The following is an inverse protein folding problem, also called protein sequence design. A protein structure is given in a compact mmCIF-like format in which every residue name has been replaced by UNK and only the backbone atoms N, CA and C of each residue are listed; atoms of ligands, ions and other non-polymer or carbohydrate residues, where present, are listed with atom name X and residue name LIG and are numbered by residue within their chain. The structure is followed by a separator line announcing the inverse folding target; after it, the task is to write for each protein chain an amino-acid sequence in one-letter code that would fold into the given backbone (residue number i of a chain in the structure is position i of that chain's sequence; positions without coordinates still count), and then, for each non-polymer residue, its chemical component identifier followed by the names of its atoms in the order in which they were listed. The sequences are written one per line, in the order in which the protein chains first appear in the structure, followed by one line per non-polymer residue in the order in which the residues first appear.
data_IF_614356185660
#
_entry.id   IF_614356185660
#
_cell.length_a   1.000
_cell.length_b   1.000
_cell.length_c   1.000
_cell.angle_alpha   90.00
_cell.angle_beta   90.00
_cell.angle_gamma   90.00
#
_symmetry.space_group_name_H-M   'P 1'
#
loop_
_entity.id
_entity.type
_entity.pdbx_description
1 polymer ?
#
# COMPACT_ATOMS: atom_id res chain seq x y z
N UNK A 1 112.26 -3.50 8.25
CA UNK A 1 111.76 -2.33 7.38
C UNK A 1 110.47 -2.57 6.89
N UNK A 2 109.43 -1.45 7.11
CA UNK A 2 108.12 -1.05 6.62
C UNK A 2 107.17 -2.36 6.57
N UNK A 3 106.28 -2.06 6.77
CA UNK A 3 104.77 -1.61 6.42
C UNK A 3 104.03 -2.80 5.92
N UNK A 4 102.79 -3.90 6.17
CA UNK A 4 101.88 -2.68 6.60
C UNK A 4 100.47 -2.62 5.57
N UNK A 5 99.31 -3.30 6.29
CA UNK A 5 97.86 -3.25 6.11
C UNK A 5 96.96 -4.53 4.75
N UNK A 6 95.83 -4.80 5.37
CA UNK A 6 94.49 -5.28 5.17
C UNK A 6 94.08 -5.78 3.82
N UNK A 7 93.56 -7.29 4.10
CA UNK A 7 91.76 -7.29 4.15
C UNK A 7 91.40 -8.69 4.88
N UNK A 8 90.42 -8.02 6.17
CA UNK A 8 89.61 -9.25 6.58
C UNK A 8 88.50 -9.30 6.43
N UNK A 9 87.96 -10.58 6.27
CA UNK A 9 86.03 -10.91 6.46
C UNK A 9 85.20 -10.03 5.58
N UNK A 10 84.59 -11.72 4.82
CA UNK A 10 83.45 -11.55 4.52
C UNK A 10 83.00 -12.72 4.38
N UNK A 11 82.97 -13.65 5.92
CA UNK A 11 82.25 -14.99 6.11
C UNK A 11 81.19 -14.87 6.67
N UNK A 12 79.60 -14.21 5.71
CA UNK A 12 78.81 -14.04 5.82
C UNK A 12 78.14 -13.87 4.84
N UNK A 13 77.08 -14.21 4.07
CA UNK A 13 75.85 -13.97 3.67
C UNK A 13 75.39 -15.35 2.22
N UNK A 14 75.57 -16.40 2.96
CA UNK A 14 74.94 -17.26 1.55
C UNK A 14 74.38 -18.19 2.54
N UNK A 15 73.49 -17.27 4.02
CA UNK A 15 71.99 -18.25 4.74
C UNK A 15 71.30 -17.31 4.99
N UNK A 16 70.74 -16.21 4.26
CA UNK A 16 69.54 -15.41 4.36
C UNK A 16 68.97 -14.94 3.25
N UNK A 17 68.65 -15.88 2.50
CA UNK A 17 67.58 -15.65 1.20
C UNK A 17 66.79 -16.69 0.88
N UNK A 18 66.28 -16.99 1.82
CA UNK A 18 65.52 -18.36 1.95
C UNK A 18 65.06 -18.24 3.00
N UNK A 19 64.56 -17.06 3.87
CA UNK A 19 63.64 -16.94 5.31
C UNK A 19 62.96 -15.93 5.18
N UNK A 20 62.57 -15.28 4.36
CA UNK A 20 61.25 -14.33 4.13
C UNK A 20 60.47 -14.49 2.57
N UNK A 21 59.65 -14.93 2.77
CA UNK A 21 58.19 -15.30 2.09
C UNK A 21 57.41 -16.40 2.69
N UNK A 22 57.16 -16.58 3.73
CA UNK A 22 56.14 -17.46 4.67
C UNK A 22 55.78 -16.62 5.50
N UNK A 23 55.64 -15.04 5.31
CA UNK A 23 54.44 -14.48 5.76
C UNK A 23 53.33 -14.96 5.12
N UNK A 24 52.59 -16.19 5.17
CA UNK A 24 51.08 -16.56 5.20
C UNK A 24 50.56 -15.48 5.60
N UNK A 25 50.39 -14.49 5.50
CA UNK A 25 49.25 -14.02 6.12
C UNK A 25 48.27 -15.15 6.99
N UNK A 26 48.14 -15.18 8.62
CA UNK A 26 47.46 -15.63 9.06
C UNK A 26 46.07 -15.15 8.42
N UNK A 27 45.53 -16.20 7.80
CA UNK A 27 44.18 -16.09 7.72
C UNK A 27 43.26 -15.92 8.42
N UNK A 28 43.13 -14.71 9.31
CA UNK A 28 42.35 -14.46 9.98
C UNK A 28 41.16 -14.80 9.33
N UNK A 29 40.35 -16.01 9.88
CA UNK A 29 38.90 -16.66 9.58
C UNK A 29 38.50 -15.43 10.28
N UNK A 30 37.65 -14.61 9.31
CA UNK A 30 36.80 -13.85 9.58
C UNK A 30 35.46 -14.60 10.55
N UNK A 31 34.88 -13.95 11.50
CA UNK A 31 34.21 -14.86 12.01
C UNK A 31 32.97 -14.84 11.51
N UNK A 32 32.16 -15.91 10.97
CA UNK A 32 31.22 -15.94 10.12
C UNK A 32 30.27 -14.70 10.87
N UNK A 33 29.60 -13.99 10.26
CA UNK A 33 28.76 -12.62 10.30
C UNK A 33 27.26 -13.26 11.30
N UNK A 34 27.33 -12.83 11.93
CA UNK A 34 26.14 -13.10 12.90
C UNK A 34 24.88 -12.48 12.27
N UNK A 35 24.56 -13.51 11.39
CA UNK A 35 23.66 -13.05 10.26
C UNK A 35 22.31 -12.95 11.73
N UNK A 36 21.44 -11.99 11.41
CA UNK A 36 20.47 -11.49 12.04
C UNK A 36 19.19 -12.55 11.74
N UNK A 37 18.88 -13.26 13.23
CA UNK A 37 17.81 -14.12 13.12
C UNK A 37 16.28 -13.70 12.55
N UNK A 38 15.67 -14.29 12.69
CA UNK A 38 14.06 -14.15 11.97
C UNK A 38 13.90 -13.43 12.93
N UNK A 39 13.14 -12.02 12.39
CA UNK A 39 12.34 -10.86 12.63
C UNK A 39 10.75 -10.93 11.95
N UNK A 40 10.08 -11.04 12.86
CA UNK A 40 8.72 -10.28 12.38
C UNK A 40 8.22 -9.17 12.33
N UNK A 41 6.92 -8.85 11.63
CA UNK A 41 6.74 -7.63 11.14
C UNK A 41 5.71 -7.52 10.37
N UNK A 42 4.70 -6.03 10.36
CA UNK A 42 3.84 -6.22 9.27
C UNK A 42 4.11 -4.94 8.55
N UNK A 43 3.98 -4.94 7.16
CA UNK A 43 4.04 -3.98 6.23
C UNK A 43 3.02 -3.07 5.77
N UNK A 44 2.77 -1.81 6.52
CA UNK A 44 1.97 -1.04 5.29
C UNK A 44 2.86 0.10 5.46
N UNK A 45 4.20 0.27 5.58
CA UNK A 45 5.52 1.38 5.42
C UNK A 45 5.63 2.01 6.54
N UNK A 46 7.06 2.65 6.70
CA UNK A 46 7.41 3.31 8.09
C UNK A 46 6.85 3.85 9.20
N UNK A 47 5.55 3.17 9.29
CA UNK A 47 4.40 3.81 10.78
C UNK A 47 3.17 3.06 10.65
N UNK A 48 3.39 1.92 10.06
CA UNK A 48 2.02 0.63 9.96
C UNK A 48 0.71 1.81 9.76
N UNK A 49 0.76 2.42 9.03
CA UNK A 49 -0.86 3.02 8.56
C UNK A 49 -0.93 2.58 7.34
N UNK A 50 -2.52 2.19 7.34
CA UNK A 50 -2.76 1.19 6.19
C UNK A 50 -4.22 2.37 6.20
N UNK A 51 -4.43 3.28 5.03
CA UNK A 51 -5.48 4.50 4.61
C UNK A 51 -6.40 3.77 3.38
N UNK A 52 -7.71 4.06 3.76
CA UNK A 52 -8.67 3.82 2.90
C UNK A 52 -9.54 5.32 3.10
N UNK A 53 -9.28 6.16 1.80
CA UNK A 53 -9.91 7.23 2.45
C UNK A 53 -10.22 7.75 1.16
N UNK A 54 -9.23 7.36 0.09
CA UNK A 54 -9.69 7.49 -1.52
C UNK A 54 -9.79 6.16 -2.52
N UNK A 55 -10.85 6.37 -3.07
CA UNK A 55 -10.28 5.35 -4.52
C UNK A 55 -9.43 5.97 -4.97
N UNK A 56 -7.93 5.30 -6.10
CA UNK A 56 -6.75 5.48 -6.53
C UNK A 56 -7.49 6.47 -7.51
N UNK A 57 -7.63 7.79 -7.27
CA UNK A 57 -7.73 8.82 -7.93
C UNK A 57 -6.05 9.73 -8.88
N UNK A 58 -5.23 8.30 -8.94
CA UNK A 58 -3.72 8.88 -8.82
C UNK A 58 -3.85 8.67 -10.18
N UNK A 59 -3.84 10.18 -11.01
CA UNK A 59 -3.21 10.36 -12.84
C UNK A 59 -1.96 10.00 -12.48
N UNK A 60 -1.60 9.71 -14.17
CA UNK A 60 0.10 9.87 -14.16
C UNK A 60 0.98 8.75 -14.48
N UNK A 61 0.13 7.20 -14.07
CA UNK A 61 0.30 5.92 -15.29
C UNK A 61 -0.65 5.52 -15.26
N UNK A 62 -0.98 4.74 -16.01
CA UNK A 62 -2.27 4.29 -16.62
C UNK A 62 -2.58 3.19 -15.61
N UNK A 63 -3.69 3.45 -15.10
CA UNK A 63 -4.64 2.31 -14.11
C UNK A 63 -4.43 1.07 -15.01
N UNK A 64 -3.28 0.15 -14.69
CA UNK A 64 -3.23 -1.20 -15.57
C UNK A 64 -4.31 -1.65 -14.88
N UNK A 65 -5.16 -1.96 -16.25
CA UNK A 65 -6.57 -2.52 -16.15
C UNK A 65 -6.11 -3.54 -15.12
N UNK A 66 -7.07 -3.68 -14.10
CA UNK A 66 -6.80 -4.95 -13.26
C UNK A 66 -5.76 -4.71 -12.04
N UNK A 67 -5.33 -3.61 -11.59
CA UNK A 67 -5.50 -3.96 -9.88
C UNK A 67 -5.94 -3.21 -9.19
N UNK A 68 -5.84 -4.92 -8.47
CA UNK A 68 -7.24 -4.92 -7.44
C UNK A 68 -7.03 -3.71 -5.93
N UNK A 69 -7.79 -3.24 -5.62
CA UNK A 69 -8.19 -2.31 -4.80
C UNK A 69 -7.73 -2.87 -3.25
N UNK A 70 -6.39 -2.64 -2.67
CA UNK A 70 -6.07 -3.17 -1.33
C UNK A 70 -7.05 -3.66 -0.40
N UNK A 71 -8.40 -3.97 -0.47
CA UNK A 71 -9.29 -4.58 -0.06
C UNK A 71 -10.83 -4.77 -1.04
N UNK A 72 -11.63 -5.90 -0.23
CA UNK A 72 -12.40 -6.26 -1.34
C UNK A 72 -13.86 -6.33 -0.69
N UNK A 73 -14.91 -5.98 -1.23
CA UNK A 73 -16.06 -5.62 -1.02
C UNK A 73 -17.06 -7.11 -1.05
N UNK A 74 -17.43 -7.81 -0.05
CA UNK A 74 -18.17 -8.63 0.16
C UNK A 74 -19.46 -8.45 0.09
N UNK A 75 -20.50 -8.25 -0.83
CA UNK A 75 -21.83 -7.57 -0.76
C UNK A 75 -22.82 -9.54 -0.03
N UNK A 76 -22.19 -10.37 -0.69
CA UNK A 76 -23.20 -11.53 -0.08
C UNK A 76 -22.99 -11.68 1.58
N UNK A 77 -21.84 -11.51 1.86
CA UNK A 77 -21.78 -11.55 3.31
C UNK A 77 -21.23 -11.05 3.87
N UNK A 78 -21.92 -9.27 3.54
CA UNK A 78 -22.09 -8.57 3.91
C UNK A 78 -20.76 -7.59 4.61
N UNK A 79 -19.88 -7.91 4.27
CA UNK A 79 -18.31 -7.48 4.41
C UNK A 79 -17.17 -6.54 3.64
N UNK A 80 -16.26 -5.70 4.34
CA UNK A 80 -15.12 -5.10 3.53
C UNK A 80 -14.37 -5.92 4.09
N UNK A 81 -12.81 -6.36 3.21
CA UNK A 81 -12.07 -7.34 3.28
C UNK A 81 -11.11 -6.73 3.05
N UNK A 82 -9.76 -6.74 4.75
CA UNK A 82 -9.00 -5.53 4.18
C UNK A 82 -7.84 -7.19 4.30
N UNK A 83 -7.49 -7.58 3.31
CA UNK A 83 -6.16 -8.53 3.46
C UNK A 83 -4.96 -7.56 4.13
N UNK A 84 -4.50 -8.37 4.98
CA UNK A 84 -3.43 -8.26 5.72
C UNK A 84 -2.09 -9.49 5.91
N UNK A 85 -1.10 -9.14 6.41
CA UNK A 85 0.27 -9.96 6.61
C UNK A 85 1.16 -9.93 7.68
N UNK A 86 1.60 -10.72 8.00
CA UNK A 86 2.84 -10.92 9.01
C UNK A 86 3.53 -11.18 7.85
N UNK A 87 4.92 -10.59 7.93
CA UNK A 87 6.27 -10.66 7.16
C UNK A 87 7.11 -11.36 8.30
N UNK A 88 8.18 -12.19 7.90
CA UNK A 88 9.41 -12.72 8.42
C UNK A 88 10.27 -12.46 7.58
N UNK A 89 11.65 -11.38 7.73
CA UNK A 89 13.03 -11.10 7.92
C UNK A 89 14.08 -11.77 8.33
N UNK A 90 15.05 -12.14 7.87
CA UNK A 90 16.01 -12.70 8.03
C UNK A 90 16.25 -13.93 6.99
N UNK A 91 17.80 -14.05 6.83
CA UNK A 91 18.40 -15.28 5.88
C UNK A 91 17.44 -16.64 6.21
N UNK A 92 17.77 -16.73 7.19
CA UNK A 92 17.26 -18.31 7.95
C UNK A 92 15.55 -18.29 7.42
N UNK A 93 15.33 -18.57 6.86
CA UNK A 93 13.51 -19.03 6.55
C UNK A 93 12.96 -20.44 7.24
N UNK A 94 14.11 -21.28 7.96
CA UNK A 94 13.74 -22.63 8.45
C UNK A 94 12.69 -22.25 9.31
N UNK A 95 11.73 -23.62 9.10
CA UNK A 95 10.49 -23.96 10.32
C UNK A 95 9.21 -23.11 9.74
N UNK A 96 8.07 -23.60 10.32
CA UNK A 96 7.02 -22.40 10.66
C UNK A 96 6.63 -21.93 11.34
N UNK A 97 6.40 -21.02 11.59
CA UNK A 97 6.23 -19.79 12.76
C UNK A 97 4.91 -19.51 13.23
N UNK A 98 4.41 -20.06 14.32
CA UNK A 98 2.94 -20.07 14.45
C UNK A 98 3.12 -18.03 14.94
N UNK A 99 2.26 -16.84 14.58
CA UNK A 99 2.29 -16.24 14.88
C UNK A 99 0.75 -15.49 15.59
N UNK A 100 0.55 -15.15 17.00
CA UNK A 100 -0.89 -14.78 17.38
C UNK A 100 -0.89 -13.34 17.15
N UNK A 101 -1.69 -12.96 16.75
CA UNK A 101 -2.05 -11.53 16.64
C UNK A 101 -3.44 -11.59 17.44
N UNK A 102 -3.58 -10.15 17.32
CA UNK A 102 -4.88 -9.39 17.83
C UNK A 102 -4.95 -7.83 17.96
N UNK A 103 -6.65 -7.43 17.84
CA UNK A 103 -6.73 -6.00 18.00
C UNK A 103 -5.56 -5.13 18.68
N UNK A 104 -5.01 -4.08 18.59
CA UNK A 104 -4.21 -3.28 19.30
C UNK A 104 -5.49 -1.96 18.83
N UNK A 105 -6.29 -1.39 19.93
CA UNK A 105 -7.11 -0.25 20.17
C UNK A 105 -6.66 0.64 20.89
N UNK A 106 -5.15 0.99 22.08
CA UNK A 106 -4.30 1.26 22.42
C UNK A 106 -3.49 2.37 21.16
N UNK A 107 -2.92 1.77 20.24
CA UNK A 107 -2.43 2.24 18.89
C UNK A 107 -3.04 3.40 18.56
N UNK A 108 -4.12 2.89 18.33
CA UNK A 108 -5.17 3.99 17.49
C UNK A 108 -5.26 4.96 18.28
N UNK A 109 -5.62 5.29 20.04
CA UNK A 109 -5.58 6.24 21.02
C UNK A 109 -4.37 6.92 20.55
N UNK A 110 -3.06 6.33 20.59
CA UNK A 110 -1.91 7.13 20.99
C UNK A 110 -1.95 7.83 19.32
N UNK A 111 -1.80 7.04 18.41
CA UNK A 111 -2.01 7.67 17.14
C UNK A 111 -3.02 9.12 17.09
N UNK A 112 -4.16 9.19 17.47
CA UNK A 112 -5.46 10.65 18.06
C UNK A 112 -4.15 11.13 18.37
N UNK A 113 -3.83 10.79 19.68
CA UNK A 113 -3.29 12.08 20.58
C UNK A 113 -1.91 12.79 20.07
N UNK A 114 -1.37 11.42 19.15
CA UNK A 114 0.05 12.83 18.52
C UNK A 114 -0.79 13.51 17.43
N UNK A 115 -1.66 13.24 16.91
CA UNK A 115 -2.13 13.39 15.76
C UNK A 115 -1.54 13.46 14.16
N UNK A 116 -1.55 12.04 14.41
CA UNK A 116 -0.87 11.24 13.12
C UNK A 116 -2.32 10.92 12.30
N UNK A 117 -3.28 10.75 12.94
CA UNK A 117 -4.90 10.39 12.40
C UNK A 117 -5.62 11.38 12.62
N UNK A 118 -6.46 11.33 11.92
CA UNK A 118 -7.77 12.84 12.31
C UNK A 118 -8.52 12.56 13.74
N UNK A 119 -8.47 13.44 14.14
CA UNK A 119 -8.81 13.03 15.79
C UNK A 119 -10.06 12.79 15.72
N UNK A 120 -11.36 12.86 14.73
CA UNK A 120 -12.37 12.52 14.38
C UNK A 120 -12.12 11.03 14.40
N UNK A 121 -11.42 10.26 14.28
CA UNK A 121 -11.29 8.79 13.95
C UNK A 121 -12.05 8.32 15.31
N UNK A 122 -13.06 7.20 14.90
CA UNK A 122 -13.37 6.50 16.15
C UNK A 122 -12.64 4.75 16.08
N UNK A 123 -12.71 4.49 16.95
CA UNK A 123 -12.12 3.20 17.02
C UNK A 123 -13.55 1.91 16.75
N UNK A 124 -12.95 1.51 15.55
CA UNK A 124 -13.79 0.04 15.28
C UNK A 124 -14.32 -1.06 16.47
N UNK A 125 -15.46 -0.70 16.62
CA UNK A 125 -15.83 -1.66 17.94
C UNK A 125 -15.62 -3.30 17.61
N UNK A 126 -15.52 -4.26 18.74
CA UNK A 126 -14.36 -5.13 18.37
C UNK A 126 -15.49 -6.52 18.00
N UNK A 127 -16.86 -6.46 17.93
CA UNK A 127 -17.97 -6.53 17.31
C UNK A 127 -18.70 -6.42 15.84
N UNK A 128 -17.66 -5.65 15.32
CA UNK A 128 -17.52 -4.95 14.02
C UNK A 128 -17.11 -5.21 12.65
N UNK A 129 -15.90 -6.28 13.79
CA UNK A 129 -15.10 -7.10 12.54
C UNK A 129 -14.15 -8.40 13.38
N UNK A 130 -13.88 -8.99 12.74
CA UNK A 130 -13.35 -10.02 12.60
C UNK A 130 -12.00 -10.91 11.94
N UNK A 131 -11.16 -11.52 13.00
CA UNK A 131 -9.73 -11.39 12.04
C UNK A 131 -8.87 -12.70 12.75
N UNK A 132 -8.37 -13.39 12.40
CA UNK A 132 -7.73 -15.10 12.95
C UNK A 132 -6.87 -14.62 14.10
N UNK A 133 -7.51 -15.24 15.45
CA UNK A 133 -6.11 -15.41 16.63
C UNK A 133 -4.72 -15.49 16.00
N UNK A 134 -4.71 -16.37 15.08
CA UNK A 134 -2.76 -16.19 14.69
C UNK A 134 -2.89 -16.86 13.01
N UNK A 135 -1.63 -16.36 12.62
CA UNK A 135 -1.27 -16.47 11.25
C UNK A 135 0.12 -17.57 10.90
N UNK A 136 -0.16 -18.60 10.28
CA UNK A 136 1.24 -19.44 10.24
C UNK A 136 1.94 -18.46 9.18
N UNK A 137 3.68 -18.57 9.53
CA UNK A 137 4.49 -18.13 8.36
C UNK A 137 4.98 -19.38 8.14
N UNK A 138 5.14 -20.19 6.72
CA UNK A 138 5.49 -21.58 6.60
C UNK A 138 7.05 -21.39 6.07
N UNK A 139 7.35 -22.79 6.58
CA UNK A 139 8.61 -22.86 6.28
C UNK A 139 9.48 -22.50 4.75
N UNK A 140 10.15 -21.62 4.21
CA UNK A 140 10.65 -21.07 3.42
C UNK A 140 10.04 -19.69 2.72
N UNK A 141 8.68 -19.48 3.35
CA UNK A 141 7.84 -18.28 2.95
C UNK A 141 8.28 -17.08 3.79
N UNK A 142 7.88 -15.93 2.75
CA UNK A 142 8.15 -14.38 3.45
C UNK A 142 7.02 -14.14 4.33
N UNK A 143 6.10 -14.27 4.16
CA UNK A 143 4.74 -14.21 4.76
C UNK A 143 3.82 -15.15 5.43
N UNK A 144 2.36 -14.71 6.19
CA UNK A 144 1.31 -15.75 6.58
C UNK A 144 0.60 -14.49 6.33
N UNK A 145 -0.46 -14.53 5.44
CA UNK A 145 -1.48 -13.53 5.15
C UNK A 145 -2.95 -13.82 6.12
N UNK A 146 -3.53 -12.92 6.46
CA UNK A 146 -5.14 -13.23 6.67
C UNK A 146 -6.06 -12.22 6.70
N UNK A 147 -6.99 -12.20 6.99
CA UNK A 147 -8.12 -11.10 6.31
C UNK A 147 -8.60 -10.39 7.99
N UNK A 148 -8.60 -9.15 7.68
CA UNK A 148 -9.53 -8.10 8.27
C UNK A 148 -10.98 -8.27 7.88
N UNK A 149 -11.89 -8.61 7.81
CA UNK A 149 -12.59 -8.92 7.37
C UNK A 149 -13.79 -7.68 8.83
N UNK A 150 -14.38 -6.70 8.08
CA UNK A 150 -15.30 -5.66 8.63
C UNK A 150 -17.18 -5.53 8.43
N UNK A 151 -17.83 -5.54 9.19
CA UNK A 151 -19.08 -5.35 9.20
C UNK A 151 -18.96 -4.06 8.20
N UNK A 152 -19.55 -4.36 6.95
CA UNK A 152 -19.79 -3.38 5.90
C UNK A 152 -21.41 -2.66 5.89
N UNK A 153 -22.17 -3.54 7.13
CA UNK A 153 -23.76 -2.52 7.59
C UNK A 153 -23.58 -2.30 8.40
N UNK A 154 -22.83 -1.81 9.20
CA UNK A 154 -22.07 -0.84 10.57
C UNK A 154 -21.60 -0.02 9.34
N UNK A 155 -20.91 0.31 8.69
CA UNK A 155 -19.65 1.09 8.22
C UNK A 155 -21.12 1.78 7.48
N UNK A 156 -21.82 1.25 6.87
CA UNK A 156 -23.35 1.80 5.74
C UNK A 156 -23.88 2.90 7.14
N UNK A 157 -24.18 2.13 7.75
CA UNK A 157 -24.90 3.02 9.00
C UNK A 157 -23.76 4.88 9.44
N UNK A 158 -22.68 5.07 8.92
CA UNK A 158 -21.61 5.87 9.39
C UNK A 158 -21.48 6.27 8.03
N UNK A 159 -22.16 7.41 7.00
CA UNK A 159 -21.53 7.63 6.05
C UNK A 159 -20.15 8.72 5.45
N UNK A 160 -20.23 9.56 6.81
CA UNK A 160 -19.10 10.60 6.83
C UNK A 160 -18.44 10.16 8.45
N UNK A 161 -18.24 8.91 8.58
CA UNK A 161 -17.58 8.68 9.93
C UNK A 161 -16.00 7.84 9.47
N UNK A 162 -15.22 8.48 10.62
CA UNK A 162 -13.88 7.56 10.11
C UNK A 162 -13.45 6.83 11.22
N UNK A 163 -13.26 5.57 11.01
CA UNK A 163 -13.18 4.31 11.85
C UNK A 163 -11.35 3.88 11.93
N UNK A 164 -10.57 3.68 12.73
CA UNK A 164 -9.75 2.97 12.99
C UNK A 164 -9.50 1.47 13.86
N UNK A 165 -8.89 0.86 13.41
CA UNK A 165 -8.35 -0.30 14.03
C UNK A 165 -6.42 -0.77 13.77
N UNK A 166 -6.35 -1.33 15.12
CA UNK A 166 -4.79 -2.04 14.80
C UNK A 166 -4.95 -3.24 14.93
N UNK A 167 -4.08 -4.03 14.60
CA UNK A 167 -4.07 -5.65 14.08
C UNK A 167 -2.31 -5.22 14.67
N UNK A 168 -2.52 -6.00 15.75
CA UNK A 168 -0.96 -6.51 16.36
C UNK A 168 0.14 -7.84 16.39
N UNK A 169 0.80 -7.44 16.03
CA UNK A 169 2.02 -9.01 16.78
C UNK A 169 1.76 -9.24 18.06
N UNK A 170 1.49 -10.11 18.59
CA UNK A 170 1.38 -10.48 19.88
C UNK A 170 2.34 -11.78 20.71
N UNK A 171 2.96 -12.58 19.48
CA UNK A 171 3.90 -13.89 19.28
C UNK A 171 4.71 -13.62 20.31
N UNK A 172 5.43 -14.11 21.27
CA UNK A 172 6.40 -14.51 21.43
C UNK A 172 7.49 -15.60 21.30
N UNK A 173 6.78 -16.03 20.53
CA UNK A 173 7.54 -17.64 19.74
C UNK A 173 8.72 -16.80 18.87
N UNK A 174 8.93 -15.66 18.29
CA UNK A 174 9.99 -15.10 17.47
C UNK A 174 10.21 -13.52 17.81
N UNK A 175 11.31 -13.23 17.43
CA UNK A 175 12.00 -12.03 17.55
C UNK A 175 10.83 -11.16 16.64
N UNK A 176 10.24 -10.23 17.42
CA UNK A 176 9.04 -9.28 16.76
C UNK A 176 9.80 -7.52 16.49
N UNK A 177 9.89 -7.01 15.40
CA UNK A 177 10.00 -5.67 15.15
C UNK A 177 9.30 -5.15 16.19
N UNK A 178 9.48 -4.37 17.57
CA UNK A 178 8.72 -3.48 17.89
C UNK A 178 8.25 -2.14 17.69
N UNK A 179 9.32 -1.61 16.06
CA UNK A 179 8.34 -0.52 15.66
C UNK A 179 7.63 -0.73 14.65
N UNK A 180 7.30 -1.95 13.69
CA UNK A 180 6.55 -2.36 12.69
C UNK A 180 6.10 -3.92 13.21
N UNK A 181 5.25 -3.69 14.61
CA UNK A 181 4.60 -4.81 15.19
C UNK A 181 3.39 -4.67 14.99
N UNK A 182 2.48 -3.48 14.17
CA UNK A 182 1.08 -3.35 14.18
C UNK A 182 1.05 -2.48 13.13
N UNK A 183 -0.13 -3.07 12.10
CA UNK A 183 -0.73 -2.09 11.49
C UNK A 183 -1.87 -1.69 12.08
N UNK A 184 -2.32 -0.20 11.21
CA UNK A 184 -3.90 0.69 11.74
C UNK A 184 -4.20 0.81 10.82
N UNK A 185 -5.05 0.14 10.42
CA UNK A 185 -6.35 0.49 9.57
C UNK A 185 -7.57 1.70 9.51
N UNK A 186 -6.98 2.52 9.05
CA UNK A 186 -7.95 3.88 8.89
C UNK A 186 -9.05 4.06 7.70
N UNK A 187 -10.31 3.99 7.94
CA UNK A 187 -11.62 3.85 7.17
C UNK A 187 -12.27 5.07 7.00
N UNK A 188 -12.57 5.92 6.14
CA UNK A 188 -13.12 6.61 5.95
C UNK A 188 -14.70 6.36 5.14
N UNK A 189 -15.38 6.14 5.85
CA UNK A 189 -16.81 5.62 5.20
C UNK A 189 -17.31 6.18 4.23
N UNK A 190 -17.08 7.58 3.92
CA UNK A 190 -17.50 8.74 2.79
C UNK A 190 -17.07 7.65 1.29
N UNK A 191 -16.32 6.89 1.51
CA UNK A 191 -15.94 5.90 0.25
C UNK A 191 -17.22 4.89 -0.47
N UNK A 192 -17.88 4.74 0.63
CA UNK A 192 -19.49 4.12 -0.07
C UNK A 192 -20.35 5.47 -0.44
N UNK A 193 -19.84 6.45 -0.80
CA UNK A 193 -21.12 7.47 -1.01
C UNK A 193 -20.34 8.13 -2.14
N UNK A 194 -20.55 7.14 -3.55
CA UNK A 194 -19.59 8.13 -4.82
C UNK A 194 -20.43 9.50 -5.10
N UNK A 195 -20.37 10.42 -5.01
CA UNK A 195 -20.56 12.12 -5.85
C UNK A 195 -20.22 12.05 -6.88
N UNK A 196 -21.57 12.16 -8.19
CA UNK A 196 -21.27 12.28 -9.20
C UNK A 196 -20.93 13.76 -9.54
N UNK A 197 -19.81 14.37 -10.11
CA UNK A 197 -19.95 15.86 -10.14
C UNK A 197 -19.01 16.00 -11.53
N UNK A 198 -19.47 16.92 -12.46
CA UNK A 198 -18.85 17.38 -13.51
C UNK A 198 -18.95 18.95 -13.76
N UNK A 199 -18.14 19.41 -14.73
CA UNK A 199 -18.47 20.38 -15.65
C UNK A 199 -18.04 20.29 -17.44
N UNK A 200 -18.84 20.92 -18.08
CA UNK A 200 -18.29 20.83 -19.88
C UNK A 200 -18.06 21.84 -20.49
N UNK A 201 -17.24 21.75 -21.32
CA UNK A 201 -16.17 22.76 -21.77
C UNK A 201 -16.57 23.00 -23.35
N UNK A 202 -17.02 23.54 -24.48
CA UNK A 202 -17.44 23.79 -25.27
C UNK A 202 -16.58 24.37 -26.44
N UNK A 203 -15.52 23.36 -27.29
CA UNK A 203 -14.35 23.97 -28.02
C UNK A 203 -14.54 25.37 -28.05
N UNK A 204 -13.92 26.25 -28.79
CA UNK A 204 -14.35 27.83 -29.44
C UNK A 204 -14.05 27.84 -30.66
N UNK A 205 -13.15 27.16 -31.26
CA UNK A 205 -13.04 27.00 -32.45
C UNK A 205 -13.82 25.75 -33.42
N UNK A 206 -14.23 24.38 -32.62
CA UNK A 206 -14.63 23.92 -33.16
C UNK A 206 -16.61 23.49 -31.90
N UNK A 207 -17.44 23.99 -32.31
CA UNK A 207 -18.09 24.18 -31.43
C UNK A 207 -19.07 23.13 -31.69
N UNK A 208 -19.02 21.71 -32.45
CA UNK A 208 -19.55 20.55 -32.31
C UNK A 208 -18.52 19.21 -31.14
N UNK A 209 -17.61 20.04 -30.68
CA UNK A 209 -16.54 19.09 -29.40
C UNK A 209 -16.76 19.93 -28.07
N UNK A 210 -16.87 19.24 -27.11
CA UNK A 210 -17.15 19.29 -25.84
C UNK A 210 -16.32 18.24 -24.86
N UNK A 211 -15.30 19.03 -24.29
CA UNK A 211 -14.22 18.43 -23.15
C UNK A 211 -15.46 18.00 -21.80
N UNK A 212 -15.18 17.14 -21.22
CA UNK A 212 -15.91 16.89 -20.29
C UNK A 212 -15.00 16.38 -19.29
N UNK A 213 -15.08 17.56 -18.09
CA UNK A 213 -14.07 17.42 -16.95
C UNK A 213 -14.56 16.54 -15.69
N UNK A 214 -14.47 15.75 -15.20
CA UNK A 214 -14.80 14.31 -14.31
C UNK A 214 -14.46 15.29 -12.87
N UNK A 215 -15.55 15.76 -12.14
CA UNK A 215 -14.80 16.04 -10.39
C UNK A 215 -15.54 15.24 -9.43
N UNK A 216 -15.78 14.48 -9.96
CA UNK A 216 -16.79 13.24 -8.80
C UNK A 216 -15.92 12.94 -7.78
N UNK A 217 -16.17 12.49 -6.87
CA UNK A 217 -15.63 11.79 -5.74
C UNK A 217 -16.11 10.37 -5.16
N UNK A 218 -15.55 9.75 -4.49
CA UNK A 218 -15.33 8.33 -4.04
C UNK A 218 -15.92 6.97 -5.14
N UNK A 219 -16.24 7.40 -6.54
CA UNK A 219 -16.33 6.92 -7.82
C UNK A 219 -15.27 5.74 -7.92
N UNK A 220 -15.53 4.44 -8.36
CA UNK A 220 -14.46 3.44 -9.28
C UNK A 220 -15.02 3.34 -10.30
N UNK A 221 -15.73 3.42 -10.69
CA UNK A 221 -16.26 3.45 -12.23
C UNK A 221 -16.75 5.03 -13.26
N UNK A 222 -16.68 4.99 -13.92
CA UNK A 222 -17.48 6.42 -14.56
C UNK A 222 -18.28 5.52 -15.81
N UNK A 223 -19.70 5.92 -16.15
CA UNK A 223 -20.47 5.86 -17.15
C UNK A 223 -20.40 7.13 -17.82
N UNK A 224 -20.73 7.55 -19.38
CA UNK A 224 -20.52 8.99 -19.63
C UNK A 224 -21.70 8.05 -20.85
N UNK A 225 -22.89 8.92 -20.54
CA UNK A 225 -24.03 9.23 -22.14
C UNK A 225 -24.16 10.69 -22.70
N UNK A 226 -23.67 10.39 -23.45
CA UNK A 226 -24.08 11.97 -24.10
C UNK A 226 -25.27 12.57 -24.95
N UNK A 227 -26.00 11.77 -24.58
CA UNK A 227 -27.65 11.93 -25.11
C UNK A 227 -27.76 11.83 -26.05
N UNK A 228 -26.75 11.76 -27.51
CA UNK A 228 -26.89 11.59 -28.47
C UNK A 228 -26.97 9.91 -29.30
N UNK A 229 -26.99 8.94 -27.87
CA UNK A 229 -27.32 7.71 -28.25
C UNK A 229 -25.70 6.91 -28.13
N UNK A 230 -24.41 7.92 -28.11
CA UNK A 230 -23.05 7.37 -27.17
C UNK A 230 -22.75 7.50 -25.74
N UNK A 231 -22.07 6.58 -25.57
CA UNK A 231 -21.66 6.14 -24.52
C UNK A 231 -20.12 6.56 -24.34
N UNK A 232 -19.51 6.90 -22.98
CA UNK A 232 -17.97 6.64 -22.75
C UNK A 232 -17.62 5.68 -21.15
N UNK A 233 -16.98 5.53 -20.82
CA UNK A 233 -16.47 5.03 -19.70
C UNK A 233 -14.69 5.47 -18.91
N UNK A 234 -14.37 6.51 -19.87
CA UNK A 234 -13.34 7.41 -19.43
C UNK A 234 -13.34 8.26 -18.79
N UNK A 235 -12.35 8.20 -18.24
CA UNK A 235 -12.90 9.38 -16.72
C UNK A 235 -13.00 10.28 -16.86
N UNK A 236 -12.54 11.21 -18.02
CA UNK A 236 -12.86 12.67 -18.61
C UNK A 236 -12.61 12.62 -20.28
N UNK A 237 -13.67 12.32 -20.88
CA UNK A 237 -13.44 11.70 -22.24
C UNK A 237 -14.09 13.62 -22.95
N UNK A 238 -13.31 13.36 -24.08
CA UNK A 238 -13.99 14.01 -25.27
C UNK A 238 -14.64 13.94 -26.20
N UNK A 239 -15.86 14.47 -26.21
CA UNK A 239 -16.72 14.01 -27.07
C UNK A 239 -17.15 14.80 -28.29
N UNK A 240 -17.47 14.90 -29.34
CA UNK A 240 -17.46 15.24 -31.11
C UNK A 240 -18.93 14.68 -31.26
N UNK A 241 -20.12 15.60 -31.11
CA UNK A 241 -21.13 15.90 -32.03
C UNK A 241 -21.62 16.05 -33.27
N UNK A 242 -22.48 14.91 -33.64
CA UNK A 242 -22.21 15.28 -35.45
C UNK A 242 -23.26 16.06 -36.00
N UNK A 243 -24.35 16.34 -35.04
CA UNK A 243 -25.58 17.65 -35.27
C UNK A 243 -25.26 18.67 -34.53
N UNK A 244 -25.69 19.89 -34.20
CA UNK A 244 -25.66 20.73 -34.09
C UNK A 244 -27.51 20.71 -32.98
N UNK A 245 -27.38 21.23 -31.69
CA UNK A 245 -28.49 20.98 -31.20
C UNK A 245 -28.28 21.00 -29.31
N UNK A 246 -29.24 20.72 -28.72
CA UNK A 246 -28.79 20.56 -26.90
C UNK A 246 -29.24 19.09 -26.77
N UNK A 247 -27.98 18.83 -26.15
CA UNK A 247 -27.84 17.38 -25.40
C UNK A 247 -27.92 17.34 -23.99
N UNK A 248 -28.50 16.37 -23.39
CA UNK A 248 -28.56 16.17 -21.88
C UNK A 248 -26.71 15.18 -21.66
N UNK A 249 -26.03 15.87 -21.37
CA UNK A 249 -24.72 15.04 -20.76
C UNK A 249 -25.24 14.59 -19.64
N UNK A 250 -24.95 13.10 -18.83
CA UNK A 250 -25.00 12.40 -17.76
C UNK A 250 -24.01 11.25 -17.09
N UNK A 251 -23.00 12.01 -16.11
CA UNK A 251 -22.15 10.96 -15.83
C UNK A 251 -22.97 10.54 -14.61
N UNK A 252 -22.82 8.34 -14.77
CA UNK A 252 -22.92 7.76 -13.63
C UNK A 252 -21.75 7.69 -13.14
N UNK A 253 -21.47 8.09 -11.38
CA UNK A 253 -20.35 7.56 -11.27
C UNK A 253 -20.59 6.50 -10.05
N UNK A 254 -19.85 5.25 -10.83
CA UNK A 254 -20.46 3.65 -9.60
C UNK A 254 -19.51 4.12 -8.20
N UNK A 255 -19.69 3.65 -7.13
CA UNK A 255 -18.32 3.72 -5.78
C UNK A 255 -18.21 2.32 -5.68
N UNK A 256 -17.87 1.72 -4.35
CA UNK A 256 -17.83 1.06 -4.07
C UNK A 256 -18.36 -0.39 -4.02
N UNK A 257 -19.69 0.03 -4.01
CA UNK A 257 -20.39 -1.54 -3.83
C UNK A 257 -20.82 -1.40 -5.11
N UNK A 258 -20.27 -0.98 -5.92
CA UNK A 258 -20.91 -1.78 -7.45
C UNK A 258 -22.21 -1.30 -7.79
N UNK A 259 -23.09 -1.63 -9.14
CA UNK A 259 -23.50 -0.82 -9.42
C UNK A 259 -25.17 -0.32 -8.68
N UNK A 260 -25.36 -0.80 -7.35
CA UNK A 260 -25.89 -0.61 -6.05
C UNK A 260 -25.88 0.62 -5.67
N UNK A 261 -24.70 1.06 -5.97
CA UNK A 261 -24.18 2.55 -4.97
C UNK A 261 -23.67 3.51 -6.10
N UNK A 262 -24.11 3.89 -6.68
CA UNK A 262 -23.95 5.18 -7.96
C UNK A 262 -24.88 6.59 -7.49
N UNK A 263 -24.04 7.47 -8.13
CA UNK A 263 -24.97 8.83 -8.17
C UNK A 263 -24.89 9.13 -9.55
N UNK A 264 -25.47 10.11 -9.85
CA UNK A 264 -25.64 10.45 -11.05
C UNK A 264 -25.80 12.21 -10.86
N UNK A 265 -24.94 12.66 -12.28
CA UNK A 265 -25.11 14.37 -12.67
C UNK A 265 -25.87 14.09 -14.03
N UNK A 266 -26.40 15.09 -14.17
CA UNK A 266 -26.69 15.32 -15.63
C UNK A 266 -26.86 16.87 -15.87
N UNK A 267 -25.81 17.63 -17.03
CA UNK A 267 -25.96 18.64 -17.07
C UNK A 267 -26.18 18.96 -18.92
N UNK A 268 -27.03 20.07 -19.32
CA UNK A 268 -27.14 20.20 -20.62
C UNK A 268 -25.76 20.60 -21.11
N UNK A 269 -25.88 20.74 -22.33
CA UNK A 269 -24.88 21.61 -23.31
C UNK A 269 -25.09 21.75 -24.57
N UNK A 270 -24.94 22.63 -25.41
CA UNK A 270 -25.46 23.22 -26.80
C UNK A 270 -24.32 23.50 -27.49
N UNK A 271 -24.37 22.76 -28.51
CA UNK A 271 -23.10 22.73 -29.77
C UNK A 271 -23.67 22.92 -30.76
N UNK A 272 -23.11 23.79 -31.56
CA UNK A 272 -23.70 24.87 -33.06
C UNK A 272 -22.18 24.15 -33.90
N UNK A 273 -22.40 25.24 -34.83
CA UNK A 273 -21.79 25.18 -36.07
C UNK A 273 -21.48 26.87 -36.07
#
# INVERSE_FOLDING_TARGET
MKKILTKSIILLTALTGFAILLTSCEYKEVADAEYPGQVLYMPAAINGIFTIDNVPQRVEFLPTPGQAYRFTVDLTNNKLIVPLAVYRAGLDRSGNVEVNISANTDTVTKLKTAAKIPAITGILPSSKFTMPASVQVKNGEELGSFNLEIDLGYLRSFPDTVFAIGAGITSSQATVNPKYNTTIVVLYTKILNPIANFTLTVDATNRLKVTCTNTSKYQMKNLWDFGDGTTDTIKAPVHIYNTAGTYTVTLTAVGVLGPVNQSVKTLPVTVGK
#
